data_IF_142019747001
#
_entry.id   IF_142019747001
#
_cell.length_a   1.000
_cell.length_b   1.000
_cell.length_c   1.000
_cell.angle_alpha   90.00
_cell.angle_beta   90.00
_cell.angle_gamma   90.00
#
_symmetry.space_group_name_H-M   'P 1'
#
loop_
_entity.id
_entity.type
_entity.pdbx_description
1 polymer ?
#
# COMPACT_ATOMS: atom_id res chain seq x y z
N UNK A 1 -10.80 -6.10 20.60
CA UNK A 1 -12.10 -5.72 20.12
C UNK A 1 -11.62 -6.73 18.72
N UNK A 2 -13.20 -7.43 18.36
CA UNK A 2 -12.90 -7.77 16.59
C UNK A 2 -13.33 -6.32 15.34
N UNK A 3 -12.65 -6.84 14.53
CA UNK A 3 -13.36 -5.58 13.30
C UNK A 3 -14.92 -5.54 13.04
N UNK A 4 -15.47 -6.25 14.12
CA UNK A 4 -16.82 -6.52 13.61
C UNK A 4 -17.33 -7.59 12.43
N UNK A 5 -18.36 -7.82 12.24
CA UNK A 5 -18.70 -9.12 11.63
C UNK A 5 -18.56 -8.56 10.16
N UNK A 6 -18.59 -7.45 9.75
CA UNK A 6 -18.14 -7.09 8.57
C UNK A 6 -16.96 -7.23 7.65
N UNK A 7 -16.17 -6.12 8.55
CA UNK A 7 -14.83 -6.68 7.93
C UNK A 7 -14.04 -8.09 8.44
N UNK A 8 -14.61 -9.27 9.19
CA UNK A 8 -14.21 -10.33 8.85
C UNK A 8 -14.90 -10.97 7.92
N UNK A 9 -15.75 -11.28 7.15
CA UNK A 9 -16.12 -11.05 5.85
C UNK A 9 -15.62 -11.29 4.98
N UNK A 10 -15.53 -9.41 4.78
CA UNK A 10 -14.26 -8.96 3.77
C UNK A 10 -12.91 -9.44 3.87
N UNK A 11 -12.91 -9.64 4.81
CA UNK A 11 -11.12 -10.40 5.03
C UNK A 11 -10.91 -11.42 4.46
N UNK A 12 -11.82 -12.57 4.36
CA UNK A 12 -12.08 -13.86 3.51
C UNK A 12 -11.87 -13.79 2.22
N UNK A 13 -13.07 -12.73 1.82
CA UNK A 13 -12.97 -12.60 0.34
C UNK A 13 -11.88 -12.04 -0.12
N UNK A 14 -10.85 -11.07 0.89
CA UNK A 14 -9.49 -10.47 -0.48
C UNK A 14 -8.95 -11.21 0.47
N UNK A 15 -8.35 -12.24 1.04
CA UNK A 15 -7.12 -13.33 1.35
C UNK A 15 -7.72 -14.28 -0.34
N UNK A 16 -9.03 -14.62 -0.64
CA UNK A 16 -9.54 -15.30 -1.58
C UNK A 16 -8.44 -14.95 -2.81
N UNK A 17 -9.02 -13.41 -3.32
CA UNK A 17 -8.16 -12.66 -4.19
C UNK A 17 -6.95 -12.76 -4.11
N UNK A 18 -6.03 -12.68 -3.38
CA UNK A 18 -4.47 -12.12 -3.66
C UNK A 18 -4.00 -13.00 -4.36
N UNK A 19 -3.93 -14.12 -4.59
CA UNK A 19 -3.47 -15.07 -5.97
C UNK A 19 -3.76 -14.33 -7.22
N UNK A 20 -4.64 -13.61 -7.41
CA UNK A 20 -4.81 -13.27 -8.74
C UNK A 20 -5.10 -11.58 -9.19
N UNK A 21 -4.88 -10.92 -7.54
CA UNK A 21 -5.24 -9.60 -7.68
C UNK A 21 -4.36 -8.62 -8.59
N UNK A 22 -3.36 -8.85 -8.66
CA UNK A 22 -2.33 -8.06 -9.75
C UNK A 22 -2.44 -8.77 -11.53
N UNK A 23 -2.87 -9.97 -11.34
CA UNK A 23 -3.94 -10.04 -13.03
C UNK A 23 -4.58 -9.60 -13.16
N UNK A 24 -5.71 -9.38 -12.14
CA UNK A 24 -6.95 -8.34 -12.58
C UNK A 24 -6.30 -7.07 -12.44
N UNK A 25 -6.00 -6.55 -11.79
CA UNK A 25 -5.89 -4.96 -11.92
C UNK A 25 -4.52 -4.95 -13.51
N UNK A 26 -4.02 -5.86 -13.54
CA UNK A 26 -3.51 -5.82 -15.20
C UNK A 26 -4.22 -5.28 -16.39
N UNK A 27 -5.60 -6.73 -15.92
CA UNK A 27 -6.55 -6.82 -17.21
C UNK A 27 -6.92 -5.39 -17.45
N UNK A 28 -8.11 -4.88 -15.94
CA UNK A 28 -8.57 -4.07 -16.04
C UNK A 28 -8.05 -2.69 -16.65
N UNK A 29 -7.11 -2.18 -16.27
CA UNK A 29 -6.56 -1.25 -16.37
C UNK A 29 -5.31 -1.53 -18.19
N UNK A 30 -5.48 -2.48 -18.45
CA UNK A 30 -5.18 -3.25 -19.91
C UNK A 30 -3.56 -3.01 -19.86
N UNK A 31 -3.16 -3.54 -18.83
CA UNK A 31 -1.05 -3.23 -18.58
C UNK A 31 -1.08 -2.17 -18.03
N UNK A 32 -1.69 -0.90 -18.17
CA UNK A 32 -1.06 0.40 -17.86
C UNK A 32 -1.20 0.74 -16.22
N UNK A 33 -1.42 0.10 -14.73
CA UNK A 33 -1.35 -0.27 -13.74
C UNK A 33 -0.33 0.67 -13.46
N UNK A 34 0.65 0.41 -14.07
CA UNK A 34 1.67 1.13 -13.28
C UNK A 34 2.46 2.53 -13.66
N UNK A 35 1.75 2.72 -15.06
CA UNK A 35 1.79 4.08 -15.47
C UNK A 35 0.84 4.75 -14.90
N UNK A 36 -0.46 4.40 -14.58
CA UNK A 36 -1.45 5.25 -13.80
C UNK A 36 -0.85 5.78 -12.35
N UNK A 37 0.09 4.65 -11.32
CA UNK A 37 0.61 5.11 -10.76
C UNK A 37 1.60 5.48 -10.64
N UNK A 38 2.63 5.56 -11.58
CA UNK A 38 3.83 6.59 -11.87
C UNK A 38 3.16 7.93 -12.03
N UNK A 39 1.94 8.13 -12.99
CA UNK A 39 1.17 9.37 -13.39
C UNK A 39 0.67 10.49 -11.71
N UNK A 40 0.23 9.44 -10.75
CA UNK A 40 -0.52 9.55 -9.36
C UNK A 40 0.77 10.57 -8.66
N UNK A 41 1.72 9.69 -8.74
CA UNK A 41 3.05 9.76 -7.73
C UNK A 41 3.92 11.51 -8.28
N UNK A 42 4.32 11.27 -9.35
CA UNK A 42 4.93 12.06 -10.06
C UNK A 42 4.23 13.93 -9.49
N UNK A 43 5.71 14.10 -9.03
CA UNK A 43 5.85 15.66 -8.18
C UNK A 43 4.89 16.12 -7.19
N UNK A 44 4.52 14.97 -6.50
CA UNK A 44 3.56 14.58 -5.30
C UNK A 44 4.17 14.27 -3.79
N UNK A 45 5.29 12.88 -4.68
CA UNK A 45 6.63 12.74 -3.78
C UNK A 45 7.45 12.98 -3.96
N UNK A 46 8.41 13.29 -2.94
CA UNK A 46 9.52 14.00 -3.42
C UNK A 46 10.87 13.05 -2.29
N UNK A 47 11.80 13.15 -2.52
CA UNK A 47 12.87 12.22 -1.78
C UNK A 47 12.90 12.72 -0.39
N UNK A 48 13.08 11.72 0.60
CA UNK A 48 13.12 11.95 1.61
C UNK A 48 11.38 12.18 2.63
N UNK A 49 10.75 11.78 1.79
CA UNK A 49 9.44 12.37 2.11
C UNK A 49 9.11 10.41 3.18
N UNK A 50 8.35 10.78 4.40
CA UNK A 50 7.73 9.81 4.94
C UNK A 50 6.33 9.92 4.58
N UNK A 51 5.70 8.62 4.04
CA UNK A 51 4.46 8.38 3.03
C UNK A 51 4.12 7.41 3.84
N UNK A 52 2.70 7.36 3.83
CA UNK A 52 1.79 6.23 4.50
C UNK A 52 1.03 5.63 3.05
N UNK A 53 1.40 4.38 2.69
CA UNK A 53 0.21 3.88 1.40
C UNK A 53 -0.83 2.92 2.66
N UNK A 54 -1.84 3.72 2.15
CA UNK A 54 -2.74 3.26 3.14
C UNK A 54 -3.87 2.24 2.04
N UNK A 55 -3.85 1.42 2.87
CA UNK A 55 -4.81 -0.16 1.92
C UNK A 55 -3.50 -0.59 1.00
N UNK A 56 -2.16 -0.94 1.61
CA UNK A 56 -1.17 -0.54 0.34
C UNK A 56 -1.11 -2.59 -0.12
N UNK A 57 -1.86 -3.34 0.13
CA UNK A 57 -1.72 -4.61 -0.14
C UNK A 57 -0.59 -5.05 -0.50
N UNK A 58 -0.16 -5.47 -1.84
CA UNK A 58 1.44 -5.73 -2.39
C UNK A 58 2.61 -4.27 -2.58
N UNK A 59 2.18 -3.41 -1.98
CA UNK A 59 2.77 -2.59 -1.66
C UNK A 59 3.74 -1.56 -3.33
N UNK A 60 2.32 -1.81 -4.14
CA UNK A 60 2.90 -1.64 -5.59
C UNK A 60 2.95 0.16 -5.92
N UNK A 61 1.98 0.78 -5.16
CA UNK A 61 2.48 2.31 -5.30
C UNK A 61 3.14 2.62 -4.34
N UNK A 62 3.87 2.11 -3.08
CA UNK A 62 5.42 2.39 -2.66
C UNK A 62 6.18 1.91 -3.18
N UNK A 63 6.38 1.13 -4.48
CA UNK A 63 6.95 0.11 -5.45
C UNK A 63 7.66 1.44 -6.01
N UNK A 64 6.52 1.91 -6.97
CA UNK A 64 6.62 3.11 -8.31
C UNK A 64 7.50 4.41 -6.92
N UNK A 65 6.49 4.43 -6.28
CA UNK A 65 7.48 5.55 -5.48
C UNK A 65 8.99 5.66 -4.98
N UNK A 66 9.58 4.52 -4.83
CA UNK A 66 10.59 4.37 -4.63
C UNK A 66 11.35 4.26 -5.73
N UNK A 67 11.35 3.92 -7.02
CA UNK A 67 11.46 3.92 -8.11
C UNK A 67 11.91 5.26 -8.69
N UNK A 68 10.83 6.35 -8.49
CA UNK A 68 10.73 7.35 -8.84
C UNK A 68 12.05 8.52 -7.95
N UNK A 69 11.32 8.31 -6.76
CA UNK A 69 12.23 8.96 -5.67
C UNK A 69 13.43 8.30 -4.91
N UNK A 70 13.69 7.17 -5.51
CA UNK A 70 15.07 6.60 -4.73
C UNK A 70 14.41 5.59 -3.13
N UNK A 71 15.74 5.74 -2.27
CA UNK A 71 15.50 4.70 -0.82
C UNK A 71 15.28 5.37 0.03
N UNK A 72 15.65 6.75 -0.19
CA UNK A 72 15.56 7.63 1.04
C UNK A 72 14.09 7.88 1.44
N UNK A 73 13.35 7.81 0.95
CA UNK A 73 11.54 7.78 1.26
C UNK A 73 11.15 6.58 2.50
N UNK A 74 10.46 7.45 3.50
CA UNK A 74 10.36 6.57 5.02
C UNK A 74 8.65 6.12 4.77
N UNK A 75 9.04 5.20 3.88
CA UNK A 75 7.57 4.11 3.76
C UNK A 75 7.11 3.65 4.93
N UNK A 76 5.83 3.73 5.19
CA UNK A 76 4.78 2.74 6.05
C UNK A 76 3.43 2.24 5.39
N UNK A 77 3.98 0.82 5.45
CA UNK A 77 2.57 0.06 4.79
C UNK A 77 1.46 -0.10 5.56
N UNK A 78 0.50 -0.11 5.12
CA UNK A 78 -0.92 -0.03 6.38
C UNK A 78 -1.83 -0.92 5.72
N UNK A 79 -2.30 -1.77 6.01
CA UNK A 79 -3.31 -3.09 5.33
C UNK A 79 -3.88 -3.46 6.26
N UNK A 80 -5.19 -3.97 6.32
CA UNK A 80 -5.79 -5.09 7.30
C UNK A 80 -5.55 -6.64 7.00
N UNK A 81 -4.70 -7.02 5.85
CA UNK A 81 -4.53 -8.29 5.99
C UNK A 81 -2.58 -8.58 6.08
N UNK A 82 -2.65 -8.81 6.86
CA UNK A 82 -0.88 -9.34 7.62
C UNK A 82 -0.19 -10.08 6.52
N UNK A 83 -1.12 -11.05 6.06
CA UNK A 83 -0.15 -12.05 5.41
C UNK A 83 0.69 -10.78 3.85
N UNK A 84 -0.15 -10.43 3.48
CA UNK A 84 0.23 -9.46 2.54
C UNK A 84 1.40 -8.09 2.60
N UNK A 85 1.15 -7.67 4.36
CA UNK A 85 2.40 -6.96 4.38
C UNK A 85 3.63 -7.75 4.47
N UNK A 86 3.72 -8.50 5.05
CA UNK A 86 4.52 -9.53 5.90
C UNK A 86 5.19 -10.33 4.18
N UNK A 87 4.99 -10.56 2.95
CA UNK A 87 5.27 -10.84 2.00
C UNK A 87 6.12 -9.74 1.31
N UNK A 88 5.23 -8.22 1.56
CA UNK A 88 5.56 -7.02 0.35
C UNK A 88 7.00 -6.70 0.77
N UNK A 89 7.20 -6.75 2.26
CA UNK A 89 8.52 -6.53 3.06
C UNK A 89 9.67 -6.62 2.11
N UNK A 90 10.02 -8.05 1.84
CA UNK A 90 10.83 -8.79 1.15
C UNK A 90 11.36 -8.01 -0.90
N UNK A 91 10.51 -7.38 -1.05
CA UNK A 91 10.78 -6.26 -1.95
C UNK A 91 10.97 -5.02 -2.32
N UNK A 92 11.07 -4.58 -1.23
CA UNK A 92 12.08 -3.36 -1.05
C UNK A 92 13.36 -3.14 0.02
N UNK A 93 14.66 -2.81 -0.61
CA UNK A 93 16.10 -2.45 -0.55
C UNK A 93 16.01 -2.22 0.86
N UNK A 94 15.31 -0.98 1.36
CA UNK A 94 15.13 -0.68 2.54
C UNK A 94 13.64 -1.30 2.99
N UNK A 95 13.84 -2.06 3.95
CA UNK A 95 12.35 -2.42 4.57
C UNK A 95 11.86 -1.63 5.14
N UNK A 96 10.30 -1.38 5.02
CA UNK A 96 9.40 -0.30 5.40
C UNK A 96 8.64 -0.97 6.35
N UNK A 97 7.97 0.48 7.54
CA UNK A 97 7.68 0.48 8.61
C UNK A 97 5.83 -0.30 8.12
N UNK A 98 5.88 -1.45 9.06
CA UNK A 98 4.68 -2.43 8.82
C UNK A 98 3.34 -2.20 9.81
N UNK A 99 2.10 -1.70 9.83
CA UNK A 99 1.40 -1.92 10.53
C UNK A 99 -0.16 -2.13 10.07
N UNK A 100 -0.94 -2.91 10.65
CA UNK A 100 -2.17 -3.42 9.83
C UNK A 100 -3.10 -2.60 11.19
N UNK A 101 -3.90 -2.30 10.02
CA UNK A 101 -5.94 -1.89 10.74
C UNK A 101 -6.27 -1.46 9.48
N UNK A 102 -7.88 -0.86 9.67
CA UNK A 102 -8.54 -0.42 8.92
C UNK A 102 -8.67 1.24 8.93
N UNK A 103 -9.14 1.84 7.69
CA UNK A 103 -9.05 3.38 7.59
C UNK A 103 -10.23 4.04 8.38
N UNK A 104 -10.77 3.04 9.36
CA UNK A 104 -11.97 3.75 10.39
C UNK A 104 -10.95 3.73 11.64
N UNK A 105 -9.80 3.28 12.03
CA UNK A 105 -8.87 3.11 12.95
C UNK A 105 -7.58 3.41 12.86
N UNK A 106 -7.30 4.32 12.08
CA UNK A 106 -6.13 4.78 11.57
C UNK A 106 -4.90 5.08 12.86
N UNK A 107 -4.01 4.55 13.36
CA UNK A 107 -3.08 4.55 14.63
C UNK A 107 -1.97 5.63 14.90
N UNK A 108 -1.87 6.34 13.61
CA UNK A 108 -1.04 7.18 13.32
C UNK A 108 -1.40 8.83 14.20
N UNK A 109 -0.42 9.70 14.31
CA UNK A 109 -0.59 11.07 14.92
C UNK A 109 -1.03 11.97 13.46
N UNK A 110 -1.61 12.76 13.69
CA UNK A 110 -1.45 13.90 12.92
C UNK A 110 -0.55 14.46 12.11
N UNK A 111 -0.42 14.91 10.93
CA UNK A 111 0.68 15.90 10.81
C UNK A 111 1.88 14.82 10.46
N UNK A 112 1.75 13.60 10.47
CA UNK A 112 3.29 12.38 10.67
C UNK A 112 3.69 12.58 9.58
N UNK A 113 2.59 12.16 8.16
CA UNK A 113 3.50 12.37 7.01
C UNK A 113 3.35 13.37 6.13
N UNK A 114 4.17 13.47 5.63
CA UNK A 114 4.54 14.28 4.23
C UNK A 114 3.09 14.19 2.92
N UNK A 115 2.95 12.81 2.49
CA UNK A 115 2.11 12.40 2.07
C UNK A 115 1.50 10.75 1.89
N UNK A 116 0.33 11.12 1.70
CA UNK A 116 -0.56 9.64 1.90
C UNK A 116 -1.34 9.31 0.67
N UNK A 117 -0.69 7.99 0.44
CA UNK A 117 -1.25 7.38 -0.82
C UNK A 117 -1.94 6.57 -0.92
N UNK A 118 -2.80 5.92 -1.99
CA UNK A 118 -3.83 5.15 -1.66
C UNK A 118 -4.11 4.49 -3.06
N UNK A 119 -3.74 3.06 -3.32
CA UNK A 119 -3.75 2.58 -4.77
C UNK A 119 -5.23 1.55 -5.21
N UNK A 120 -4.99 1.15 -6.04
CA UNK A 120 -6.17 0.05 -6.22
C UNK A 120 -5.56 -1.23 -6.16
#
# INVERSE_FOLDING_TARGET
MGLGGYWSEVLDVLRDIIPVYDKVNSFISLGKDEEFRTRGLLGRVKEENAILDAGSGFGNMSKTASKLCGNDLKITLYDPLIPMLKNTKKFFEIPPALASGVFEHIPFQDEKFDAVICGY
#
